data_IF_010480844949
#
_entry.id   IF_010480844949
#
_cell.length_a   1.000
_cell.length_b   1.000
_cell.length_c   1.000
_cell.angle_alpha   90.00
_cell.angle_beta   90.00
_cell.angle_gamma   90.00
#
_symmetry.space_group_name_H-M   'P 1'
#
loop_
_entity.id
_entity.type
_entity.pdbx_description
1 polymer ?
#
# COMPACT_ATOMS: atom_id res chain seq x y z
N UNK A 1 39.75 9.09 4.10
CA UNK A 1 38.88 9.10 2.95
C UNK A 1 38.66 7.27 2.07
N UNK A 2 37.81 6.74 1.94
CA UNK A 2 38.08 5.93 2.02
C UNK A 2 38.16 5.65 0.14
N UNK A 3 39.60 4.21 0.24
CA UNK A 3 39.94 4.27 -0.99
C UNK A 3 39.08 3.60 -1.93
N UNK A 4 39.04 4.28 -3.41
CA UNK A 4 38.22 4.15 -4.42
C UNK A 4 38.69 2.41 -4.60
N UNK A 5 37.77 1.74 -4.66
CA UNK A 5 37.56 0.19 -5.31
C UNK A 5 37.85 -0.01 -6.11
N UNK A 6 39.06 -0.49 -6.47
CA UNK A 6 39.27 -0.55 -8.23
C UNK A 6 38.83 -2.11 -8.94
N UNK A 7 37.94 -2.17 -9.92
CA UNK A 7 37.42 -2.93 -10.31
C UNK A 7 37.57 -3.47 -11.71
N UNK A 8 38.64 -3.50 -12.04
CA UNK A 8 39.27 -3.44 -13.32
C UNK A 8 39.04 -4.95 -14.52
N UNK A 9 38.52 -5.96 -13.33
CA UNK A 9 37.91 -7.74 -14.46
C UNK A 9 36.67 -7.76 -13.57
N UNK A 10 36.08 -6.51 -12.76
CA UNK A 10 34.62 -6.97 -12.32
C UNK A 10 34.22 -7.48 -10.87
N UNK A 11 33.13 -6.87 -10.30
CA UNK A 11 33.23 -7.76 -9.34
C UNK A 11 32.43 -9.13 -9.72
N UNK A 12 32.88 -10.48 -9.17
CA UNK A 12 32.35 -11.62 -8.72
C UNK A 12 30.94 -12.21 -7.92
N UNK A 13 31.57 -11.61 -6.12
CA UNK A 13 30.55 -11.71 -5.27
C UNK A 13 30.32 -10.45 -4.38
N UNK A 14 29.73 -9.91 -3.70
CA UNK A 14 29.29 -9.34 -2.95
C UNK A 14 28.64 -9.41 -1.70
N UNK A 15 28.94 -9.60 -0.42
CA UNK A 15 28.50 -9.34 0.64
C UNK A 15 27.98 -8.28 1.17
N UNK A 16 26.79 -8.30 1.74
CA UNK A 16 26.43 -7.39 2.48
C UNK A 16 26.24 -8.09 3.99
N UNK A 17 26.60 -7.68 5.17
CA UNK A 17 26.75 -7.39 6.67
C UNK A 17 26.07 -6.18 7.20
N UNK A 18 24.79 -6.30 7.69
CA UNK A 18 24.34 -5.43 8.63
C UNK A 18 24.15 -5.73 10.21
N UNK A 19 25.85 -5.00 10.62
CA UNK A 19 26.48 -4.91 11.65
C UNK A 19 25.25 -4.22 12.84
N UNK A 20 24.36 -3.05 12.29
CA UNK A 20 23.59 -2.69 13.39
C UNK A 20 22.06 -2.06 12.31
N UNK A 21 20.64 -2.60 12.45
CA UNK A 21 19.78 -1.82 11.81
C UNK A 21 19.10 -1.20 13.23
N UNK A 22 18.80 0.13 13.26
CA UNK A 22 17.83 1.04 13.64
C UNK A 22 16.73 1.99 13.05
N UNK A 23 15.74 1.66 13.74
CA UNK A 23 14.38 2.24 13.05
C UNK A 23 14.70 4.21 12.88
N UNK A 24 14.86 4.32 11.71
CA UNK A 24 15.12 5.87 11.11
C UNK A 24 13.64 6.09 10.65
N UNK A 25 13.26 7.43 11.40
CA UNK A 25 11.70 7.26 10.81
C UNK A 25 12.32 8.34 9.62
N UNK A 26 10.97 8.41 8.47
CA UNK A 26 11.18 9.16 7.53
C UNK A 26 11.59 10.89 7.57
N UNK A 27 12.55 11.21 6.90
CA UNK A 27 12.83 12.54 6.83
C UNK A 27 12.91 12.96 4.93
N UNK A 28 11.72 13.45 4.98
CA UNK A 28 12.30 14.29 3.65
C UNK A 28 12.80 15.92 3.66
N UNK A 29 13.99 15.44 3.00
CA UNK A 29 14.69 16.56 2.73
C UNK A 29 14.21 17.69 1.71
N UNK A 30 14.25 18.87 2.06
CA UNK A 30 13.11 19.64 1.33
C UNK A 30 13.45 20.08 -0.35
N UNK A 31 12.49 20.00 -0.75
CA UNK A 31 12.41 19.78 -2.34
C UNK A 31 12.88 21.48 -2.87
N UNK A 32 12.73 22.14 -1.71
CA UNK A 32 12.93 23.54 -1.85
C UNK A 32 12.85 24.29 -0.36
N UNK A 33 14.04 24.90 -0.10
CA UNK A 33 14.09 26.34 0.91
C UNK A 33 13.05 25.91 2.16
N UNK A 34 14.26 26.02 3.54
CA UNK A 34 13.70 25.88 4.55
C UNK A 34 12.51 27.01 4.96
N UNK A 35 11.27 26.62 5.75
CA UNK A 35 10.40 27.45 6.06
C UNK A 35 9.43 26.68 7.12
N UNK A 36 9.09 26.94 8.60
CA UNK A 36 9.13 26.51 9.82
C UNK A 36 8.42 25.94 9.19
N UNK A 37 7.59 24.64 10.24
CA UNK A 37 6.51 24.06 9.94
C UNK A 37 5.00 24.77 10.36
N UNK A 38 5.22 25.83 10.52
CA UNK A 38 3.63 26.41 10.59
C UNK A 38 3.67 27.58 9.08
N UNK A 39 5.05 27.58 8.66
CA UNK A 39 5.07 28.45 7.40
C UNK A 39 4.26 27.20 6.06
N UNK A 40 4.89 25.91 6.60
CA UNK A 40 4.26 24.86 5.36
C UNK A 40 2.69 24.57 5.76
N UNK A 41 1.88 24.75 6.72
CA UNK A 41 0.47 24.20 7.18
C UNK A 41 0.19 25.37 6.21
N UNK A 42 0.32 26.81 6.74
CA UNK A 42 -0.17 27.99 6.08
C UNK A 42 -0.58 27.88 4.34
N UNK A 43 0.83 27.50 3.89
CA UNK A 43 1.07 27.33 2.66
C UNK A 43 -0.11 25.83 2.20
N UNK A 44 -0.34 25.01 2.67
CA UNK A 44 -1.22 23.60 2.53
C UNK A 44 -3.00 24.56 2.16
N UNK A 45 -2.65 25.00 3.02
CA UNK A 45 -4.18 25.74 3.75
C UNK A 45 -4.95 26.37 2.74
N UNK A 46 -3.64 27.63 2.16
CA UNK A 46 -3.75 28.63 1.10
C UNK A 46 -4.07 27.78 -0.67
N UNK A 47 -3.21 26.65 -0.55
CA UNK A 47 -3.48 25.70 -1.63
C UNK A 47 -4.60 25.12 -2.03
N UNK A 48 -5.11 24.24 -0.67
CA UNK A 48 -6.31 23.49 -0.63
C UNK A 48 -7.16 24.56 -0.74
N UNK A 49 -7.70 25.97 -0.62
CA UNK A 49 -8.45 26.88 -0.40
C UNK A 49 -8.73 26.84 -1.73
N UNK A 50 -7.36 27.70 -2.56
CA UNK A 50 -7.46 28.03 -4.13
C UNK A 50 -8.07 27.09 -4.86
N UNK A 51 -7.31 25.69 -4.67
CA UNK A 51 -7.70 24.68 -5.40
C UNK A 51 -9.53 24.42 -5.36
N UNK A 52 -10.29 24.25 -3.76
CA UNK A 52 -11.53 24.46 -3.87
C UNK A 52 -12.38 25.66 -4.52
N UNK A 53 -11.77 26.70 -4.76
CA UNK A 53 -12.40 27.78 -5.71
C UNK A 53 -12.55 27.63 -6.58
N UNK A 54 -11.04 26.94 -7.53
CA UNK A 54 -11.31 26.90 -8.68
C UNK A 54 -11.80 25.75 -9.78
N UNK A 55 -12.06 24.14 -8.53
CA UNK A 55 -12.95 23.19 -9.00
C UNK A 55 -13.99 23.19 -8.22
N UNK A 56 -14.32 23.67 -7.27
CA UNK A 56 -15.85 23.52 -6.52
C UNK A 56 -15.04 23.31 -5.38
N UNK A 57 -16.51 23.18 -4.22
CA UNK A 57 -15.99 23.44 -2.75
C UNK A 57 -15.98 21.84 -2.47
N UNK A 58 -16.50 20.72 -3.22
CA UNK A 58 -16.36 19.31 -3.16
C UNK A 58 -15.25 18.44 -3.84
N UNK A 59 -14.20 19.29 -4.65
CA UNK A 59 -13.30 18.60 -5.64
C UNK A 59 -12.17 17.93 -4.67
N UNK A 60 -11.67 18.89 -3.68
CA UNK A 60 -10.66 18.54 -2.68
C UNK A 60 -11.26 17.39 -1.68
N UNK A 61 -11.00 16.30 -2.18
CA UNK A 61 -10.86 15.27 -0.93
C UNK A 61 -9.69 14.65 0.12
N UNK A 62 -10.11 14.23 1.03
CA UNK A 62 -8.74 13.86 2.24
C UNK A 62 -9.01 12.36 2.79
N UNK A 63 -8.21 11.36 2.28
CA UNK A 63 -8.31 9.96 2.53
C UNK A 63 -8.00 10.44 4.29
N UNK A 64 -8.88 9.55 4.80
CA UNK A 64 -8.85 9.11 6.36
C UNK A 64 -9.03 7.98 6.57
N UNK A 65 -8.33 7.56 7.52
CA UNK A 65 -7.94 6.09 7.77
C UNK A 65 -9.39 5.58 8.71
N UNK A 66 -9.59 4.03 8.78
CA UNK A 66 -10.83 3.66 9.47
C UNK A 66 -10.19 2.26 9.78
N UNK A 67 -10.42 1.86 10.83
CA UNK A 67 -10.85 0.86 11.47
C UNK A 67 -11.30 -0.58 11.00
N UNK A 68 -10.72 -1.00 9.92
CA UNK A 68 -11.22 -2.07 9.38
C UNK A 68 -9.97 -2.40 8.80
N UNK A 69 -9.86 -3.87 8.65
CA UNK A 69 -8.69 -4.36 8.05
C UNK A 69 -9.44 -5.28 6.69
N UNK A 70 -10.31 -4.83 6.16
CA UNK A 70 -10.71 -4.78 4.31
C UNK A 70 -10.06 -3.94 3.65
N UNK A 71 -8.94 -4.12 3.12
CA UNK A 71 -7.98 -2.78 2.01
C UNK A 71 -9.18 -2.03 1.79
N UNK A 72 -10.18 -2.25 1.10
CA UNK A 72 -11.10 -1.10 0.52
C UNK A 72 -12.16 -0.71 1.24
N UNK A 73 -12.12 -0.87 2.63
CA UNK A 73 -12.39 0.24 3.81
C UNK A 73 -11.57 0.45 4.68
N UNK A 74 -10.34 0.31 4.72
CA UNK A 74 -9.69 0.85 5.54
C UNK A 74 -9.19 2.42 5.63
N UNK A 75 -10.22 3.28 4.64
CA UNK A 75 -9.48 4.63 4.52
C UNK A 75 -11.25 4.87 3.60
N UNK A 76 -11.57 6.00 4.19
CA UNK A 76 -13.07 7.32 3.44
C UNK A 76 -12.15 8.16 2.84
N UNK A 77 -12.88 8.73 1.96
CA UNK A 77 -12.73 10.31 1.32
C UNK A 77 -13.49 11.64 2.36
N UNK A 78 -13.00 12.09 3.11
CA UNK A 78 -13.83 13.42 3.77
C UNK A 78 -13.14 14.81 2.79
N UNK A 79 -14.32 15.27 2.84
CA UNK A 79 -13.98 16.88 2.25
C UNK A 79 -12.79 17.22 3.18
N UNK A 80 -12.00 17.99 1.92
CA UNK A 80 -10.83 19.02 2.76
C UNK A 80 -11.27 19.68 3.90
N UNK A 81 -12.95 20.56 4.01
CA UNK A 81 -13.07 21.60 5.03
C UNK A 81 -13.84 20.88 6.59
N UNK A 82 -13.78 19.43 6.38
CA UNK A 82 -14.22 18.97 7.55
C UNK A 82 -13.04 18.18 8.57
N UNK A 83 -12.55 19.24 9.48
CA UNK A 83 -11.87 19.58 9.87
C UNK A 83 -11.85 19.59 11.46
N UNK A 84 -11.97 18.47 12.28
CA UNK A 84 -12.32 18.77 13.56
C UNK A 84 -11.05 20.11 14.32
N UNK A 85 -11.76 20.86 15.55
CA UNK A 85 -11.28 21.73 15.56
C UNK A 85 -10.05 21.68 16.48
N UNK A 86 -9.96 20.47 16.62
CA UNK A 86 -8.13 19.91 17.03
C UNK A 86 -6.82 19.99 16.15
N UNK A 87 -7.45 20.17 15.12
CA UNK A 87 -6.49 19.66 14.11
C UNK A 87 -5.80 21.42 13.71
N UNK A 88 -6.61 21.95 13.91
CA UNK A 88 -6.30 23.38 13.18
C UNK A 88 -4.85 23.78 13.77
N UNK A 89 -4.71 23.89 14.79
CA UNK A 89 -3.97 24.16 15.55
C UNK A 89 -2.58 23.25 15.28
N UNK A 90 -3.13 21.98 14.55
CA UNK A 90 -1.59 21.02 14.45
C UNK A 90 -1.85 20.76 13.26
N UNK A 91 -1.84 21.37 12.42
CA UNK A 91 -1.58 21.13 10.94
C UNK A 91 -0.44 20.36 10.74
N UNK A 92 0.95 20.53 11.42
CA UNK A 92 2.19 20.07 11.28
C UNK A 92 2.10 18.68 12.53
N UNK A 93 1.54 18.67 13.48
CA UNK A 93 1.42 17.81 14.89
C UNK A 93 0.61 16.72 15.21
N UNK A 94 -0.65 17.34 14.28
CA UNK A 94 -1.45 15.97 13.87
C UNK A 94 -1.50 15.47 12.73
N UNK A 95 -1.34 16.26 11.69
CA UNK A 95 -0.76 15.23 10.43
C UNK A 95 0.21 14.33 10.82
N UNK A 96 1.33 14.98 11.34
CA UNK A 96 2.04 13.94 12.05
C UNK A 96 1.55 12.98 12.93
N UNK A 97 0.44 13.26 13.72
CA UNK A 97 -0.32 12.48 14.58
C UNK A 97 -1.05 11.20 13.70
N UNK A 98 -1.79 11.50 13.20
CA UNK A 98 -2.95 10.83 12.36
C UNK A 98 -2.09 9.89 11.53
N UNK A 99 -1.36 10.54 10.66
CA UNK A 99 0.22 9.53 9.72
C UNK A 99 0.96 8.80 10.45
N UNK A 100 1.61 9.50 11.60
CA UNK A 100 2.18 8.67 13.08
C UNK A 100 1.13 7.42 13.00
N UNK A 101 1.58 6.42 12.88
CA UNK A 101 0.97 5.44 13.35
C UNK A 101 1.69 5.21 14.52
N UNK A 102 0.87 5.68 15.32
CA UNK A 102 0.96 5.92 16.84
C UNK A 102 1.09 4.06 17.52
N UNK A 103 0.67 3.79 16.47
CA UNK A 103 0.95 1.90 16.44
C UNK A 103 2.45 1.85 15.29
N UNK A 104 3.59 1.67 15.66
CA UNK A 104 4.34 1.39 15.04
C UNK A 104 4.30 0.41 13.99
N UNK A 105 4.15 0.09 13.16
CA UNK A 105 3.51 -1.40 12.09
C UNK A 105 4.10 -2.07 12.51
N UNK A 106 3.37 -3.37 13.11
CA UNK A 106 3.89 -3.94 13.54
C UNK A 106 4.89 -4.91 12.78
N UNK A 107 5.83 -5.45 13.58
CA UNK A 107 7.22 -5.53 12.54
C UNK A 107 6.43 -7.19 12.54
N UNK A 108 6.30 -7.13 10.99
CA UNK A 108 5.61 -8.23 10.21
C UNK A 108 4.18 -7.44 8.99
N UNK A 109 3.59 -6.53 9.53
CA UNK A 109 2.82 -5.39 8.71
C UNK A 109 2.90 -5.71 7.70
N UNK A 110 2.05 -6.36 6.54
CA UNK A 110 2.49 -6.40 5.35
C UNK A 110 2.21 -5.18 4.69
N UNK A 111 3.03 -5.07 3.19
CA UNK A 111 2.79 -3.75 2.23
C UNK A 111 1.41 -3.51 2.07
N UNK A 112 0.51 -3.08 1.87
CA UNK A 112 -0.74 -2.48 1.18
C UNK A 112 -0.17 -1.63 -0.18
N UNK A 113 -0.24 -1.80 -1.26
CA UNK A 113 -0.33 -1.47 -2.39
C UNK A 113 -0.97 0.15 -2.52
N UNK A 114 -0.06 1.53 -2.93
CA UNK A 114 0.07 2.50 -3.18
C UNK A 114 -1.57 2.78 -4.08
N UNK A 115 -1.87 1.81 -4.95
CA UNK A 115 -2.88 1.63 -5.97
C UNK A 115 -3.49 0.75 -5.83
N UNK A 116 -4.74 0.79 -5.50
CA UNK A 116 -5.75 0.02 -5.09
C UNK A 116 -6.96 0.14 -6.33
N UNK A 117 -7.64 -0.82 -6.69
CA UNK A 117 -8.26 -0.38 -8.27
C UNK A 117 -9.83 -0.43 -6.96
N UNK A 118 -10.38 0.14 -8.12
CA UNK A 118 -11.70 0.49 -7.29
C UNK A 118 -12.65 -0.83 -7.30
N UNK A 119 -12.54 -1.77 -8.33
CA UNK A 119 -13.40 -3.01 -7.81
C UNK A 119 -11.86 -4.25 -8.57
N UNK A 120 -12.00 -4.69 -7.71
CA UNK A 120 -10.95 -6.50 -8.15
C UNK A 120 -11.17 -6.34 -9.76
N UNK A 121 -10.12 -6.87 -10.38
CA UNK A 121 -10.66 -7.62 -11.80
C UNK A 121 -10.27 -8.90 -11.80
N UNK A 122 -10.81 -9.59 -12.60
CA UNK A 122 -10.78 -10.87 -12.51
C UNK A 122 -9.69 -11.36 -13.40
N UNK A 123 -8.53 -12.22 -13.01
CA UNK A 123 -7.27 -12.88 -13.49
C UNK A 123 -7.43 -14.73 -13.25
N UNK A 124 -6.81 -14.97 -14.96
CA UNK A 124 -6.48 -16.48 -14.45
C UNK A 124 -5.43 -16.52 -14.36
N UNK A 125 -4.78 -17.59 -13.20
CA UNK A 125 -3.71 -18.26 -12.30
C UNK A 125 -3.38 -19.18 -12.52
N UNK A 126 -1.98 -19.47 -13.29
CA UNK A 126 -1.13 -20.78 -13.00
C UNK A 126 -0.69 -21.08 -11.58
N UNK A 127 -1.11 -22.13 -10.80
CA UNK A 127 -0.09 -22.19 -9.64
C UNK A 127 0.37 -23.59 -9.67
N UNK A 128 1.41 -24.04 -8.95
CA UNK A 128 2.11 -25.43 -8.79
C UNK A 128 0.55 -26.18 -7.89
N UNK A 129 0.28 -25.85 -6.87
CA UNK A 129 -0.68 -26.37 -6.43
C UNK A 129 -2.17 -25.51 -6.05
N UNK A 130 -2.62 -26.11 -5.90
CA UNK A 130 -4.01 -25.60 -5.12
C UNK A 130 -4.04 -24.27 -4.50
N UNK A 131 -2.94 -24.67 -3.62
CA UNK A 131 -2.81 -23.65 -2.34
C UNK A 131 -1.33 -22.73 -2.26
N UNK A 132 -0.94 -23.13 -3.71
CA UNK A 132 0.29 -22.23 -3.74
C UNK A 132 0.55 -21.32 -4.08
N UNK A 133 1.34 -20.45 -4.32
CA UNK A 133 2.08 -19.32 -4.86
C UNK A 133 1.67 -19.08 -6.43
N UNK A 134 1.38 -18.33 -6.69
CA UNK A 134 1.14 -18.08 -8.31
C UNK A 134 2.26 -18.07 -9.23
N UNK A 135 2.59 -19.32 -10.05
CA UNK A 135 3.52 -19.09 -11.03
C UNK A 135 3.72 -17.97 -12.44
N UNK A 136 2.08 -18.19 -12.67
CA UNK A 136 1.93 -17.61 -13.62
C UNK A 136 0.92 -16.74 -13.95
N UNK A 137 0.40 -15.40 -14.60
CA UNK A 137 -0.94 -15.22 -14.42
C UNK A 137 -1.30 -14.39 -15.43
N UNK A 138 -2.63 -14.59 -16.31
CA UNK A 138 -3.16 -13.83 -17.40
C UNK A 138 -4.24 -12.94 -16.77
N UNK A 139 -3.71 -11.49 -16.73
CA UNK A 139 -5.01 -10.67 -16.53
C UNK A 139 -4.70 -9.34 -18.12
N UNK A 140 -5.96 -8.81 -18.34
CA UNK A 140 -6.22 -7.71 -19.37
C UNK A 140 -5.60 -8.11 -20.36
N UNK A 141 -6.05 -9.59 -21.04
CA UNK A 141 -5.45 -10.25 -21.73
C UNK A 141 -3.83 -10.70 -22.03
N UNK A 142 -3.50 -10.02 -21.33
CA UNK A 142 -1.56 -9.96 -21.25
C UNK A 142 -1.40 -11.27 -19.74
N UNK A 143 -0.21 -11.90 -20.36
CA UNK A 143 0.34 -13.01 -19.30
C UNK A 143 1.48 -12.68 -18.42
N UNK A 144 1.45 -12.72 -17.64
CA UNK A 144 2.67 -11.89 -16.80
C UNK A 144 2.94 -13.33 -16.11
N UNK A 145 4.60 -13.52 -16.22
CA UNK A 145 5.69 -14.51 -15.92
C UNK A 145 6.17 -14.00 -14.36
N UNK A 146 5.42 -14.97 -13.16
CA UNK A 146 6.12 -14.35 -11.70
C UNK A 146 7.39 -14.98 -11.28
N UNK A 147 8.25 -13.59 -11.16
CA UNK A 147 9.54 -13.74 -10.84
C UNK A 147 9.63 -14.45 -9.36
N UNK A 148 9.00 -13.65 -8.61
CA UNK A 148 8.87 -13.38 -6.98
C UNK A 148 7.22 -13.69 -6.52
N UNK A 149 7.13 -14.49 -5.49
CA UNK A 149 5.32 -14.43 -4.72
C UNK A 149 5.89 -14.13 -3.25
N UNK A 150 4.95 -13.66 -2.50
CA UNK A 150 4.99 -13.68 -0.89
C UNK A 150 3.57 -13.40 -0.43
N UNK A 151 3.36 -14.29 0.23
CA UNK A 151 2.18 -14.72 0.57
C UNK A 151 1.97 -16.16 1.20
N UNK A 152 0.36 -16.43 1.77
CA UNK A 152 -0.61 -15.65 1.40
C UNK A 152 -0.51 -14.37 2.74
N UNK A 153 -1.65 -13.41 2.68
CA UNK A 153 -1.92 -12.64 3.36
C UNK A 153 -3.40 -13.30 3.33
N UNK A 154 -4.12 -14.16 4.72
CA UNK A 154 -5.82 -14.00 5.16
C UNK A 154 -6.03 -13.40 5.33
N UNK A 155 -7.03 -12.44 4.48
CA UNK A 155 -7.91 -11.52 5.63
C UNK A 155 -9.48 -12.34 5.15
N UNK A 156 -9.82 -12.46 6.37
CA UNK A 156 -11.85 -12.59 6.51
C UNK A 156 -12.26 -11.72 6.03
N UNK A 157 -13.79 -12.23 6.20
CA UNK A 157 -14.27 -10.51 6.20
C UNK A 157 -14.99 -10.26 7.46
N UNK A 158 -15.38 -8.96 7.49
CA UNK A 158 -16.00 -8.59 8.83
C UNK A 158 -17.01 -9.05 9.31
N UNK A 159 -17.38 -10.39 9.75
CA UNK A 159 -18.64 -11.06 10.09
C UNK A 159 -19.38 -10.74 10.64
N UNK A 160 -19.20 -9.14 11.77
CA UNK A 160 -19.95 -8.74 12.36
C UNK A 160 -20.11 -7.21 11.91
N UNK A 161 -20.17 -7.50 10.73
CA UNK A 161 -20.75 -6.13 9.63
C UNK A 161 -21.42 -6.52 8.63
N UNK A 162 -21.15 -7.83 7.99
CA UNK A 162 -21.66 -8.60 6.86
C UNK A 162 -22.86 -9.33 7.13
N UNK A 163 -24.13 -9.14 6.84
CA UNK A 163 -25.32 -9.62 6.61
C UNK A 163 -25.34 -11.43 6.13
N UNK A 164 -24.15 -11.23 4.94
CA UNK A 164 -24.07 -12.60 4.69
C UNK A 164 -22.70 -12.62 4.53
N UNK A 165 -22.25 -14.10 4.92
CA UNK A 165 -20.96 -14.75 4.88
C UNK A 165 -20.65 -14.45 3.42
N UNK A 166 -19.13 -13.69 3.62
CA UNK A 166 -18.43 -13.56 2.61
C UNK A 166 -17.00 -14.52 2.21
N UNK A 167 -16.79 -15.01 1.33
CA UNK A 167 -15.29 -15.59 1.12
C UNK A 167 -14.18 -15.17 1.91
N UNK A 168 -13.49 -16.23 2.82
CA UNK A 168 -11.39 -15.52 3.11
C UNK A 168 -11.15 -15.27 1.56
N UNK A 169 -10.35 -14.32 1.60
CA UNK A 169 -9.32 -14.39 0.67
C UNK A 169 -7.93 -14.25 0.98
N UNK A 170 -7.01 -15.28 0.28
CA UNK A 170 -5.94 -14.86 0.47
C UNK A 170 -4.85 -13.91 -0.47
N UNK A 171 -4.28 -12.77 -0.15
CA UNK A 171 -3.91 -12.34 -0.71
C UNK A 171 -2.22 -12.22 -0.78
N UNK A 172 -1.44 -12.44 -2.36
CA UNK A 172 -0.10 -12.43 -2.64
C UNK A 172 0.38 -11.01 -3.15
N UNK A 173 1.42 -10.66 -2.74
CA UNK A 173 1.81 -9.70 -3.64
C UNK A 173 3.12 -10.33 -4.26
N UNK A 174 3.03 -10.27 -5.76
CA UNK A 174 3.67 -10.83 -6.47
C UNK A 174 4.63 -10.02 -7.24
N UNK A 175 5.42 -10.39 -8.15
CA UNK A 175 6.43 -9.71 -8.85
C UNK A 175 6.79 -10.29 -10.22
N UNK A 176 6.26 -9.30 -11.42
CA UNK A 176 7.10 -10.12 -12.60
C UNK A 176 8.33 -9.95 -12.86
N UNK A 177 8.64 -11.12 -14.19
CA UNK A 177 10.10 -10.95 -14.83
C UNK A 177 10.23 -9.24 -15.04
N UNK A 178 9.54 -8.45 -14.99
CA UNK A 178 9.78 -7.22 -15.69
C UNK A 178 10.06 -6.28 -14.08
N UNK A 179 10.03 -6.39 -12.93
CA UNK A 179 9.71 -5.98 -11.86
C UNK A 179 8.76 -5.22 -11.38
N UNK A 180 7.62 -5.34 -12.36
CA UNK A 180 6.30 -4.78 -11.77
C UNK A 180 5.65 -5.91 -10.94
N UNK A 181 4.98 -4.77 -9.83
CA UNK A 181 4.59 -5.73 -8.47
C UNK A 181 3.28 -6.02 -8.87
N UNK A 182 2.24 -6.65 -8.55
CA UNK A 182 0.89 -7.08 -8.55
C UNK A 182 0.55 -7.23 -7.49
N UNK A 183 -0.71 -7.26 -6.77
CA UNK A 183 -1.29 -7.52 -5.38
C UNK A 183 -2.55 -8.49 -5.91
N UNK A 184 -2.41 -9.67 -5.83
CA UNK A 184 -3.70 -10.83 -6.22
C UNK A 184 -4.12 -10.85 -5.06
N UNK A 185 -5.08 -11.64 -5.27
CA UNK A 185 -6.05 -12.30 -4.50
C UNK A 185 -6.78 -13.34 -5.04
N UNK A 186 -6.76 -14.45 -4.05
CA UNK A 186 -8.29 -15.75 -4.25
C UNK A 186 -9.20 -15.66 -3.04
N UNK A 187 -10.04 -15.57 -4.23
CA UNK A 187 -11.15 -15.66 -3.49
C UNK A 187 -12.20 -17.45 -2.97
N UNK A 188 -12.18 -17.89 -1.82
CA UNK A 188 -12.11 -18.88 -0.86
C UNK A 188 -10.90 -20.09 -0.71
N UNK A 189 -11.30 -20.54 0.24
CA UNK A 189 -10.62 -21.61 0.79
C UNK A 189 -10.27 -22.89 -0.18
N UNK A 190 -9.70 -23.15 -0.67
CA UNK A 190 -9.81 -24.66 -1.59
C UNK A 190 -9.99 -25.74 -0.86
N UNK A 191 -10.85 -26.71 -1.13
CA UNK A 191 -11.70 -27.65 -0.74
C UNK A 191 -12.32 -27.56 0.52
N UNK A 192 -12.43 -26.44 1.46
CA UNK A 192 -13.11 -26.00 2.52
C UNK A 192 -14.28 -24.99 2.17
N UNK A 193 -14.11 -23.83 1.16
CA UNK A 193 -15.09 -22.83 1.02
C UNK A 193 -15.60 -22.89 -0.22
N UNK A 194 -14.51 -23.48 -1.11
CA UNK A 194 -14.66 -23.42 -2.32
C UNK A 194 -14.03 -24.53 -3.47
N UNK A 195 -14.58 -25.57 -4.42
CA UNK A 195 -13.91 -26.25 -5.33
C UNK A 195 -12.88 -25.73 -6.44
N UNK A 196 -13.35 -24.62 -6.92
CA UNK A 196 -12.68 -23.09 -7.75
C UNK A 196 -12.82 -22.17 -7.31
N UNK A 197 -11.31 -21.87 -6.80
CA UNK A 197 -11.26 -20.35 -6.06
C UNK A 197 -10.78 -19.44 -7.48
N UNK A 198 -11.48 -18.58 -7.35
CA UNK A 198 -11.50 -17.17 -8.02
C UNK A 198 -10.42 -16.30 -8.04
N UNK A 199 -9.12 -15.96 -9.16
CA UNK A 199 -8.40 -14.99 -8.80
C UNK A 199 -8.74 -13.50 -9.18
N UNK A 200 -8.22 -12.84 -8.34
CA UNK A 200 -8.46 -11.26 -9.02
C UNK A 200 -7.02 -10.65 -8.71
N UNK A 201 -6.68 -9.37 -9.23
CA UNK A 201 -5.59 -8.39 -9.21
C UNK A 201 -6.83 -7.31 -8.58
N UNK A 202 -6.00 -6.93 -7.26
CA UNK A 202 -6.62 -5.82 -6.31
C UNK A 202 -5.53 -4.51 -6.24
N UNK A 203 -4.39 -4.22 -6.93
CA UNK A 203 -3.35 -2.97 -6.61
C UNK A 203 -2.25 -3.59 -7.25
N UNK A 204 -1.26 -2.09 -7.24
CA UNK A 204 -0.05 -2.36 -7.59
C UNK A 204 0.86 -1.52 -6.82
N UNK A 205 2.24 -1.93 -6.85
CA UNK A 205 3.47 -1.51 -6.01
C UNK A 205 4.19 -0.63 -7.07
N UNK A 206 4.31 0.56 -6.67
CA UNK A 206 5.31 1.45 -7.83
C UNK A 206 6.96 0.88 -7.61
#
# INVERSE_FOLDING_TARGET
LPEAIDADFGFEAVSLDITLAERMDPRQSGLAGVSGDSDRAARCAALIDGLRQRLGPRSVKRLAPVESHLPEKAETCRDAADVPPSWRSSWTSSWRSSWTPSCARPAGARLRPPLLLRRAEPAQVVALMPEGAPRRFRWRGEMHAVALAQGPERIAAEWWRERKPQPTRDYYLVENEEGRRFWLYREGLYGRETASPRWFVHGFFA
#
